data_IF_354735243113
#
_entry.id   IF_354735243113
#
_cell.length_a   1.000
_cell.length_b   1.000
_cell.length_c   1.000
_cell.angle_alpha   90.00
_cell.angle_beta   90.00
_cell.angle_gamma   90.00
#
_symmetry.space_group_name_H-M   'P 1'
#
loop_
_entity.id
_entity.type
_entity.pdbx_description
1 polymer ?
#
# COMPACT_ATOMS: atom_id res chain seq x y z
N UNK A 1 38.36 -9.67 8.04
CA UNK A 1 38.45 -8.63 7.26
C UNK A 1 38.53 -9.19 5.71
N UNK A 2 37.37 -7.72 5.22
CA UNK A 2 37.10 -7.67 3.81
C UNK A 2 36.85 -6.30 3.39
N UNK A 3 37.76 -5.87 2.04
CA UNK A 3 37.89 -5.03 1.44
C UNK A 3 36.06 -4.34 1.02
N UNK A 4 35.67 -3.19 1.30
CA UNK A 4 34.62 -2.54 0.64
C UNK A 4 35.03 -2.12 -0.36
N UNK A 5 34.07 -2.02 -1.70
CA UNK A 5 34.84 -1.62 -2.68
C UNK A 5 34.05 -0.02 -2.62
N UNK A 6 35.03 1.04 -3.50
CA UNK A 6 35.28 2.18 -3.34
C UNK A 6 33.76 2.86 -4.49
N UNK A 7 33.32 3.78 -4.19
CA UNK A 7 32.58 4.38 -5.52
C UNK A 7 33.36 3.97 -7.08
N UNK A 8 32.77 4.03 -7.78
CA UNK A 8 33.32 3.92 -9.21
C UNK A 8 34.12 2.77 -9.45
N UNK A 9 34.21 1.84 -8.38
CA UNK A 9 34.60 0.32 -9.02
C UNK A 9 33.48 -0.73 -9.67
N UNK A 10 34.29 -1.62 -10.21
CA UNK A 10 33.42 -2.29 -11.44
C UNK A 10 33.89 -4.08 -10.68
N UNK A 11 32.60 -4.47 -10.06
CA UNK A 11 32.19 -5.43 -9.67
C UNK A 11 32.02 -6.54 -10.91
N UNK A 12 32.27 -7.60 -10.29
CA UNK A 12 32.31 -8.73 -11.64
C UNK A 12 31.72 -10.02 -10.86
N UNK A 13 30.77 -10.58 -11.02
CA UNK A 13 29.71 -11.85 -10.27
C UNK A 13 29.94 -12.48 -11.59
N UNK A 14 30.81 -14.06 -10.71
CA UNK A 14 29.81 -15.14 -12.18
C UNK A 14 29.09 -15.84 -11.13
N UNK A 15 28.01 -16.33 -11.71
CA UNK A 15 26.71 -17.30 -11.25
C UNK A 15 26.81 -18.28 -12.24
N UNK A 16 27.22 -19.52 -11.32
CA UNK A 16 27.12 -20.55 -12.27
C UNK A 16 25.31 -20.99 -12.36
N UNK A 17 24.89 -21.81 -13.70
CA UNK A 17 23.88 -21.97 -13.93
C UNK A 17 24.17 -23.95 -14.14
N UNK A 18 23.42 -24.66 -13.33
CA UNK A 18 23.17 -25.83 -13.89
C UNK A 18 23.95 -27.37 -13.52
N UNK A 19 23.36 -28.30 -13.12
CA UNK A 19 23.87 -29.65 -13.38
C UNK A 19 23.35 -30.35 -14.68
N UNK A 20 24.62 -30.57 -15.40
CA UNK A 20 24.58 -31.03 -16.88
C UNK A 20 25.64 -30.83 -17.77
N UNK A 21 26.18 -31.43 -18.81
CA UNK A 21 27.43 -31.83 -19.22
C UNK A 21 28.19 -30.64 -19.51
N UNK A 22 27.65 -29.69 -19.51
CA UNK A 22 28.44 -28.55 -20.19
C UNK A 22 28.44 -27.41 -19.69
N UNK A 23 28.60 -26.89 -18.87
CA UNK A 23 28.72 -25.50 -17.92
C UNK A 23 29.19 -24.72 -19.02
N UNK A 24 28.06 -23.63 -18.83
CA UNK A 24 28.53 -21.66 -19.77
C UNK A 24 28.47 -21.11 -18.91
N UNK A 25 29.50 -20.18 -18.52
CA UNK A 25 29.93 -18.90 -17.70
C UNK A 25 29.18 -17.94 -18.01
N UNK A 26 28.10 -16.94 -17.89
CA UNK A 26 28.18 -15.86 -18.14
C UNK A 26 28.37 -14.91 -17.21
N UNK A 27 29.46 -13.53 -17.43
CA UNK A 27 29.93 -12.70 -16.56
C UNK A 27 28.63 -11.48 -16.75
N UNK A 28 28.98 -10.99 -15.65
CA UNK A 28 28.14 -9.91 -16.05
C UNK A 28 29.21 -8.47 -14.78
N UNK A 29 28.87 -7.52 -15.45
CA UNK A 29 29.54 -6.63 -15.01
C UNK A 29 28.78 -5.12 -14.44
N UNK A 30 28.96 -4.73 -13.31
CA UNK A 30 28.35 -3.09 -12.92
C UNK A 30 29.26 -1.99 -12.28
N UNK A 31 28.68 -0.83 -11.97
CA UNK A 31 29.32 -0.29 -11.67
C UNK A 31 28.90 0.62 -10.33
N UNK A 32 29.48 0.17 -9.14
CA UNK A 32 28.92 1.47 -7.88
C UNK A 32 28.63 2.89 -7.70
N UNK A 33 27.53 3.44 -7.96
CA UNK A 33 27.86 4.94 -8.11
C UNK A 33 26.94 5.88 -6.83
N UNK A 34 28.09 6.09 -5.60
CA UNK A 34 27.76 6.68 -4.37
C UNK A 34 27.58 5.97 -2.99
N UNK A 35 28.14 6.98 -1.99
CA UNK A 35 28.47 6.75 -0.49
C UNK A 35 26.80 7.32 0.04
N UNK A 36 26.82 6.53 1.04
CA UNK A 36 25.69 7.11 1.79
C UNK A 36 26.73 7.35 3.50
N UNK A 37 26.48 8.57 3.95
CA UNK A 37 27.06 8.66 5.43
C UNK A 37 25.76 8.32 6.90
N UNK A 38 25.51 7.27 7.70
CA UNK A 38 24.86 7.43 8.78
C UNK A 38 23.96 8.52 9.49
N UNK A 39 22.29 8.33 8.70
CA UNK A 39 21.68 8.89 10.17
C UNK A 39 20.33 7.95 9.64
N UNK A 40 19.85 7.07 11.00
CA UNK A 40 19.13 5.90 10.57
C UNK A 40 17.53 6.07 10.20
N UNK A 41 17.41 5.22 8.85
CA UNK A 41 16.19 5.01 8.32
C UNK A 41 16.79 4.26 7.64
N UNK A 42 16.61 3.16 7.35
CA UNK A 42 16.23 1.96 5.63
C UNK A 42 15.06 2.33 4.94
N UNK A 43 16.04 3.02 3.78
CA UNK A 43 14.78 2.75 2.79
C UNK A 43 15.56 2.52 1.46
N UNK A 44 15.31 0.89 1.41
CA UNK A 44 15.46 0.47 -0.02
C UNK A 44 14.41 1.06 -1.19
N UNK A 45 15.06 1.86 -1.95
CA UNK A 45 14.20 1.75 -3.59
C UNK A 45 14.43 0.36 -4.52
N UNK A 46 13.32 0.14 -4.72
CA UNK A 46 13.15 -1.49 -5.66
C UNK A 46 12.20 -0.53 -6.90
N UNK A 47 12.68 0.45 -7.99
CA UNK A 47 11.61 0.35 -9.16
C UNK A 47 12.21 0.40 -10.37
N UNK A 48 13.20 -0.73 -9.99
CA UNK A 48 13.42 -1.39 -11.51
C UNK A 48 13.32 -2.93 -11.60
N UNK A 49 13.01 -3.58 -10.87
CA UNK A 49 13.06 -4.63 -11.34
C UNK A 49 11.44 -5.12 -11.59
N UNK A 50 10.43 -4.72 -11.38
CA UNK A 50 8.93 -4.89 -11.67
C UNK A 50 8.81 -5.05 -13.24
N UNK A 51 9.67 -4.29 -14.20
CA UNK A 51 9.82 -4.61 -15.81
C UNK A 51 10.50 -5.92 -15.88
N UNK A 52 11.42 -6.48 -15.05
CA UNK A 52 12.53 -7.22 -15.57
C UNK A 52 11.49 -8.75 -14.94
N UNK A 53 10.91 -8.78 -13.38
CA UNK A 53 10.09 -9.79 -13.73
C UNK A 53 8.78 -10.10 -14.30
N UNK A 54 8.19 -9.34 -14.59
CA UNK A 54 6.96 -9.49 -16.01
C UNK A 54 7.87 -9.52 -17.29
N UNK A 55 8.77 -9.34 -17.54
CA UNK A 55 9.58 -10.45 -18.33
C UNK A 55 9.94 -11.77 -18.52
N UNK A 56 10.13 -12.19 -17.20
CA UNK A 56 10.77 -13.47 -16.87
C UNK A 56 9.28 -14.61 -16.56
N UNK A 57 8.68 -13.45 -16.40
CA UNK A 57 7.22 -14.56 -15.94
C UNK A 57 6.45 -15.20 -17.59
N UNK A 58 6.77 -13.98 -18.65
CA UNK A 58 6.26 -14.29 -19.69
C UNK A 58 7.25 -15.60 -20.75
N UNK A 59 8.46 -15.65 -20.47
CA UNK A 59 9.41 -16.53 -20.86
C UNK A 59 9.23 -17.90 -20.01
N UNK A 60 8.73 -18.56 -19.32
CA UNK A 60 8.69 -19.58 -18.23
C UNK A 60 7.64 -20.56 -19.51
N UNK A 61 6.90 -20.25 -19.88
CA UNK A 61 5.70 -21.12 -21.19
C UNK A 61 6.68 -21.84 -22.23
N UNK A 62 6.66 -23.10 -21.76
CA UNK A 62 7.58 -24.19 -22.56
C UNK A 62 7.11 -24.47 -24.18
N UNK A 63 7.83 -23.72 -24.90
CA UNK A 63 8.30 -24.36 -26.39
C UNK A 63 7.48 -25.51 -26.68
N UNK A 64 5.94 -25.62 -27.10
CA UNK A 64 5.25 -26.49 -28.10
C UNK A 64 6.03 -25.79 -29.42
N UNK A 65 6.69 -26.70 -29.94
CA UNK A 65 7.19 -26.42 -31.52
C UNK A 65 5.96 -27.40 -32.46
N UNK A 66 4.89 -26.77 -33.05
CA UNK A 66 3.76 -27.50 -34.25
C UNK A 66 4.23 -26.65 -34.86
N UNK A 67 3.91 -27.00 -36.32
CA UNK A 67 4.51 -26.85 -38.29
C UNK A 67 3.60 -25.69 -38.84
N UNK A 68 4.53 -24.71 -39.50
CA UNK A 68 4.54 -23.76 -39.88
C UNK A 68 3.89 -24.76 -41.70
N UNK A 69 2.36 -24.17 -41.63
CA UNK A 69 1.68 -23.65 -42.99
C UNK A 69 0.92 -22.75 -43.00
N UNK A 70 0.67 -21.54 -44.02
CA UNK A 70 0.46 -20.58 -44.41
C UNK A 70 -1.24 -20.27 -43.84
N UNK A 71 -1.52 -19.13 -44.10
CA UNK A 71 -3.35 -18.35 -44.47
C UNK A 71 -3.04 -17.31 -43.61
N UNK A 72 -3.45 -16.43 -44.27
CA UNK A 72 -4.15 -15.11 -43.82
C UNK A 72 -5.30 -15.13 -42.91
N UNK A 73 -5.60 -14.13 -42.09
CA UNK A 73 -6.48 -13.31 -41.22
C UNK A 73 -6.60 -13.10 -40.12
N UNK A 74 -6.55 -11.82 -39.74
CA UNK A 74 -6.83 -10.83 -38.84
C UNK A 74 -6.88 -11.54 -36.93
N UNK A 75 -5.85 -10.36 -36.66
CA UNK A 75 -5.94 -11.33 -34.66
C UNK A 75 -7.40 -10.98 -34.12
N UNK A 76 -7.72 -12.16 -34.13
CA UNK A 76 -8.70 -12.87 -33.33
C UNK A 76 -8.22 -12.85 -31.80
N UNK A 77 -9.29 -12.01 -31.33
CA UNK A 77 -9.34 -11.73 -29.56
C UNK A 77 -8.26 -13.21 -29.18
N UNK A 78 -7.17 -12.50 -28.56
CA UNK A 78 -6.49 -13.71 -27.73
C UNK A 78 -7.29 -14.08 -26.36
N UNK A 79 -8.03 -14.90 -26.19
CA UNK A 79 -8.32 -15.57 -24.88
C UNK A 79 -7.68 -15.91 -23.95
N UNK A 80 -8.09 -15.44 -23.05
CA UNK A 80 -7.35 -15.65 -21.94
C UNK A 80 -6.35 -16.92 -21.14
N UNK A 81 -5.30 -16.68 -20.79
CA UNK A 81 -4.87 -18.06 -19.85
C UNK A 81 -6.18 -18.88 -19.26
N UNK A 82 -7.07 -18.78 -18.88
CA UNK A 82 -8.31 -19.19 -18.55
C UNK A 82 -9.38 -19.64 -19.50
N UNK A 83 -9.17 -19.26 -20.70
CA UNK A 83 -10.20 -19.53 -21.75
C UNK A 83 -9.44 -20.67 -22.31
N UNK A 84 -8.55 -20.86 -21.91
CA UNK A 84 -7.50 -22.10 -23.04
C UNK A 84 -7.26 -23.17 -21.88
N UNK A 85 -7.80 -22.65 -20.63
CA UNK A 85 -7.29 -23.84 -19.84
C UNK A 85 -8.73 -24.35 -20.06
N UNK A 86 -10.11 -24.04 -19.79
CA UNK A 86 -11.08 -23.88 -19.98
C UNK A 86 -11.41 -25.04 -21.44
N UNK A 87 -10.62 -24.89 -21.96
CA UNK A 87 -11.05 -24.81 -23.56
C UNK A 87 -10.19 -26.82 -23.81
N UNK A 88 -8.98 -26.71 -22.78
CA UNK A 88 -8.56 -28.21 -22.48
C UNK A 88 -9.26 -28.72 -21.20
N UNK A 89 -9.79 -28.51 -20.16
CA UNK A 89 -10.62 -29.16 -19.84
C UNK A 89 -11.88 -29.56 -20.95
N UNK A 90 -12.46 -29.20 -21.52
CA UNK A 90 -13.61 -29.29 -21.98
C UNK A 90 -13.31 -30.42 -23.48
N UNK A 91 -11.88 -30.47 -23.71
CA UNK A 91 -11.17 -31.17 -24.79
C UNK A 91 -10.39 -32.69 -24.30
N UNK A 92 -10.09 -32.39 -23.11
CA UNK A 92 -9.45 -33.83 -21.91
C UNK A 92 -10.26 -34.24 -21.20
N UNK A 93 -11.58 -33.80 -20.53
CA UNK A 93 -11.96 -34.77 -19.75
C UNK A 93 -11.47 -34.57 -18.08
N UNK A 94 -10.67 -33.54 -17.88
CA UNK A 94 -9.81 -33.37 -16.98
C UNK A 94 -10.79 -31.86 -15.94
N UNK A 95 -11.32 -32.46 -14.91
CA UNK A 95 -12.38 -31.41 -13.94
C UNK A 95 -11.16 -30.42 -13.21
N UNK A 96 -10.51 -29.24 -14.21
CA UNK A 96 -9.41 -28.59 -13.16
C UNK A 96 -10.17 -27.55 -12.64
N UNK A 97 -10.27 -27.88 -10.82
CA UNK A 97 -10.94 -26.96 -9.96
C UNK A 97 -10.01 -25.76 -9.45
N UNK A 98 -10.42 -24.91 -9.06
CA UNK A 98 -9.56 -23.32 -8.74
C UNK A 98 -10.03 -23.90 -7.50
N UNK A 99 -8.30 -23.02 -6.26
CA UNK A 99 -8.92 -22.92 -5.00
C UNK A 99 -9.58 -21.14 -4.68
N UNK A 100 -8.76 -20.75 -5.83
CA UNK A 100 -9.26 -19.04 -5.87
C UNK A 100 -8.10 -18.12 -7.03
N UNK A 101 -7.44 -16.94 -6.26
CA UNK A 101 -7.31 -16.31 -6.93
C UNK A 101 -5.69 -15.27 -6.46
N UNK A 102 -4.99 -15.10 -7.43
CA UNK A 102 -3.91 -14.50 -6.44
C UNK A 102 -4.35 -12.68 -6.89
N UNK A 103 -4.04 -12.01 -5.98
CA UNK A 103 -5.05 -10.39 -6.51
C UNK A 103 -3.51 -9.00 -6.21
N UNK A 104 -2.88 -8.72 -6.70
CA UNK A 104 -2.26 -7.59 -6.39
C UNK A 104 -2.70 -6.22 -7.36
N UNK A 105 -2.44 -5.41 -6.99
CA UNK A 105 -2.88 -3.42 -7.17
C UNK A 105 -1.79 -2.12 -6.92
N UNK A 106 -2.42 -1.48 -7.83
CA UNK A 106 -1.55 -0.26 -7.85
C UNK A 106 -2.56 0.72 -8.02
N UNK A 107 -2.22 1.77 -7.10
CA UNK A 107 -3.57 2.73 -7.59
C UNK A 107 -2.56 4.58 -7.71
N UNK A 108 -2.68 4.80 -8.50
CA UNK A 108 -2.60 6.05 -8.93
C UNK A 108 -3.33 7.26 -8.04
N UNK A 109 -2.54 8.67 -8.05
CA UNK A 109 -3.41 9.39 -7.61
C UNK A 109 -4.82 9.54 -9.12
N UNK A 110 -5.71 10.24 -8.31
CA UNK A 110 -7.19 10.51 -9.01
C UNK A 110 -7.47 11.71 -8.26
N UNK A 111 -8.41 12.50 -9.08
CA UNK A 111 -9.42 13.39 -8.73
C UNK A 111 -10.69 12.99 -8.79
N UNK A 112 -11.41 12.58 -7.73
CA UNK A 112 -12.69 11.84 -8.15
C UNK A 112 -13.80 12.19 -7.26
N UNK A 113 -14.84 13.09 -8.10
CA UNK A 113 -16.24 14.02 -6.95
C UNK A 113 -16.68 12.86 -6.30
N UNK A 114 -17.76 12.87 -5.53
CA UNK A 114 -18.53 12.30 -4.71
C UNK A 114 -20.01 11.69 -5.56
N UNK A 115 -20.14 12.67 -6.57
CA UNK A 115 -21.03 12.01 -7.33
C UNK A 115 -20.31 11.29 -8.58
N UNK A 116 -19.28 10.86 -9.00
CA UNK A 116 -18.48 10.63 -9.41
C UNK A 116 -18.47 8.80 -9.47
N UNK A 117 -17.95 9.76 -7.93
CA UNK A 117 -17.59 7.83 -7.09
C UNK A 117 -18.66 7.11 -7.06
N UNK A 118 -20.21 7.62 -6.68
CA UNK A 118 -21.48 6.72 -6.56
C UNK A 118 -21.68 6.27 -7.77
N UNK A 119 -21.28 7.08 -8.64
CA UNK A 119 -21.33 6.55 -10.22
C UNK A 119 -20.58 5.25 -10.30
N UNK A 120 -18.93 5.43 -9.91
CA UNK A 120 -18.62 4.67 -10.06
C UNK A 120 -18.74 2.78 -9.44
N UNK A 121 -19.23 3.46 -8.55
CA UNK A 121 -19.71 2.12 -7.62
C UNK A 121 -21.00 1.37 -7.92
N UNK A 122 -21.84 2.22 -8.62
CA UNK A 122 -23.37 1.85 -9.23
C UNK A 122 -22.90 0.69 -10.41
N UNK A 123 -21.94 1.68 -11.06
CA UNK A 123 -21.21 0.45 -12.53
C UNK A 123 -20.44 -0.67 -12.25
N UNK A 124 -20.13 -0.49 -10.73
CA UNK A 124 -18.88 -1.87 -10.46
C UNK A 124 -19.52 -3.07 -9.79
N UNK A 125 -20.17 -2.85 -9.44
CA UNK A 125 -21.47 -3.57 -8.43
C UNK A 125 -20.82 -3.23 -6.61
N UNK A 126 -20.07 -2.43 -6.39
CA UNK A 126 -19.92 -1.65 -5.34
C UNK A 126 -20.83 -1.40 -4.29
N UNK A 127 -21.19 -1.94 -3.21
CA UNK A 127 -22.44 -1.19 -2.36
C UNK A 127 -22.16 0.21 -1.96
N UNK A 128 -23.03 0.36 -1.96
CA UNK A 128 -23.15 1.90 -1.88
C UNK A 128 -22.98 2.81 0.08
N UNK A 129 -22.65 1.62 0.74
CA UNK A 129 -22.55 1.61 2.13
C UNK A 129 -21.05 1.29 2.10
N UNK A 130 -20.15 1.03 1.31
CA UNK A 130 -18.61 1.41 1.28
C UNK A 130 -18.55 2.91 0.89
N UNK A 131 -19.06 4.03 0.58
CA UNK A 131 -18.27 4.95 0.26
C UNK A 131 -18.26 5.67 1.22
N UNK A 132 -17.13 6.78 1.50
CA UNK A 132 -16.18 7.30 1.79
C UNK A 132 -17.44 8.32 2.78
N UNK A 133 -17.06 8.12 3.90
CA UNK A 133 -17.78 9.89 4.29
C UNK A 133 -17.12 11.44 3.64
N UNK A 134 -18.21 12.06 3.44
CA UNK A 134 -18.12 13.33 2.78
C UNK A 134 -16.66 14.03 3.06
N UNK A 135 -16.24 14.55 2.15
CA UNK A 135 -14.86 15.56 2.40
C UNK A 135 -15.03 16.42 3.36
N UNK A 136 -14.37 16.45 4.62
CA UNK A 136 -14.21 17.76 5.15
C UNK A 136 -13.25 18.83 4.66
N UNK A 137 -13.88 19.84 4.85
CA UNK A 137 -13.29 21.24 4.51
C UNK A 137 -11.93 20.86 5.50
N UNK A 138 -12.34 21.02 6.20
CA UNK A 138 -10.74 20.94 7.83
C UNK A 138 -9.66 20.00 7.61
N UNK A 139 -10.19 18.70 6.84
CA UNK A 139 -9.26 17.99 6.78
C UNK A 139 -8.58 17.72 5.31
N UNK A 140 -9.42 18.59 4.46
CA UNK A 140 -8.40 19.45 2.76
C UNK A 140 -7.89 20.11 3.46
N UNK A 141 -7.88 21.16 3.71
CA UNK A 141 -7.21 22.38 4.19
C UNK A 141 -5.68 21.77 5.26
N UNK A 142 -6.03 20.60 6.01
CA UNK A 142 -4.91 20.00 6.54
C UNK A 142 -4.03 19.25 5.21
N UNK A 143 -4.64 18.74 4.49
CA UNK A 143 -4.04 17.95 3.25
C UNK A 143 -3.04 19.00 2.34
N UNK A 144 -3.51 20.00 2.01
CA UNK A 144 -3.07 21.12 1.02
C UNK A 144 -2.19 21.79 1.94
N UNK A 145 -2.12 22.27 3.00
CA UNK A 145 -0.97 22.84 3.88
C UNK A 145 0.09 21.73 3.96
N UNK A 146 -0.39 20.71 4.29
CA UNK A 146 0.78 19.63 4.43
C UNK A 146 1.47 19.46 3.00
N UNK A 147 0.89 19.14 2.19
CA UNK A 147 1.52 18.67 0.62
C UNK A 147 2.24 19.86 0.28
N UNK A 148 1.78 21.04 0.62
CA UNK A 148 2.65 22.60 0.00
C UNK A 148 4.01 22.72 0.77
N UNK A 149 4.59 22.21 1.86
CA UNK A 149 5.61 22.29 2.14
C UNK A 149 6.92 22.20 1.38
N UNK A 150 7.86 22.84 1.29
CA UNK A 150 9.11 22.86 0.24
C UNK A 150 10.69 22.84 1.21
N UNK A 151 11.17 21.98 0.64
CA UNK A 151 12.39 21.94 1.66
C UNK A 151 13.59 22.04 0.65
N UNK A 152 15.09 22.62 1.40
CA UNK A 152 15.81 22.61 0.51
C UNK A 152 16.20 23.55 -0.93
N UNK A 153 15.03 24.49 -0.84
CA UNK A 153 14.87 25.19 -2.13
C UNK A 153 16.10 26.49 -1.62
N UNK A 154 16.84 26.47 -2.52
CA UNK A 154 18.56 26.91 -2.96
C UNK A 154 17.86 28.22 -2.69
N UNK A 155 18.78 29.59 -1.58
CA UNK A 155 18.59 31.00 -1.58
C UNK A 155 20.18 31.30 -2.31
N UNK A 156 21.27 30.93 -1.76
CA UNK A 156 22.72 31.32 -2.09
C UNK A 156 23.55 29.88 -2.14
N UNK A 157 23.64 29.92 -3.70
CA UNK A 157 24.59 28.40 -4.09
C UNK A 157 25.84 28.54 -3.39
N UNK A 158 26.32 29.95 -3.20
CA UNK A 158 27.98 30.27 -2.86
C UNK A 158 28.19 30.24 -1.16
N UNK A 159 27.11 30.35 -0.51
CA UNK A 159 27.00 30.41 0.78
C UNK A 159 26.20 29.31 1.21
N UNK A 160 26.06 27.83 0.53
CA UNK A 160 25.24 26.85 0.57
C UNK A 160 24.21 26.90 1.57
N UNK A 161 22.96 28.22 1.42
CA UNK A 161 21.94 28.30 1.98
C UNK A 161 20.68 27.82 1.46
N UNK A 162 19.81 27.00 2.44
CA UNK A 162 18.53 26.57 1.84
C UNK A 162 17.49 27.41 2.25
N UNK A 163 16.71 27.85 2.02
CA UNK A 163 14.99 27.53 2.16
C UNK A 163 14.42 26.70 2.68
N UNK A 164 13.76 26.43 4.13
CA UNK A 164 12.23 25.30 3.94
C UNK A 164 10.96 25.99 4.38
N UNK A 165 10.03 26.21 3.57
CA UNK A 165 8.85 26.06 3.66
C UNK A 165 8.11 25.54 4.08
N UNK A 166 8.05 25.90 5.93
CA UNK A 166 7.17 24.59 6.47
C UNK A 166 5.96 25.10 7.42
N UNK A 167 4.90 24.17 7.28
CA UNK A 167 4.02 24.15 7.80
C UNK A 167 3.99 24.17 9.61
N UNK A 168 3.05 24.69 10.48
CA UNK A 168 3.00 24.23 11.77
C UNK A 168 1.60 24.66 12.37
N UNK A 169 1.10 23.59 12.89
CA UNK A 169 -0.05 23.28 13.11
C UNK A 169 -0.15 24.31 14.67
N UNK A 170 -0.61 25.67 14.99
CA UNK A 170 -0.68 26.25 16.27
C UNK A 170 -1.67 25.96 17.04
N UNK A 171 -3.21 25.84 16.49
CA UNK A 171 -4.00 25.75 17.13
C UNK A 171 -5.16 25.11 16.04
N UNK A 172 -5.86 23.88 16.30
CA UNK A 172 -7.49 23.77 15.90
C UNK A 172 -8.09 22.99 17.03
N UNK A 173 -9.54 24.11 16.52
CA UNK A 173 -10.56 23.59 17.76
C UNK A 173 -12.18 23.27 16.93
N UNK A 174 -12.84 23.10 17.38
CA UNK A 174 -14.14 23.21 16.60
C UNK A 174 -14.36 23.93 15.42
N UNK A 175 -14.39 25.00 15.59
CA UNK A 175 -14.51 26.13 14.90
C UNK A 175 -13.18 26.66 13.80
N UNK A 176 -12.43 26.65 14.54
CA UNK A 176 -10.92 27.00 12.96
C UNK A 176 -10.01 25.72 13.99
N UNK A 177 -9.13 26.31 12.21
CA UNK A 177 -7.86 25.44 12.36
C UNK A 177 -7.02 26.52 11.92
N UNK A 178 -6.17 27.33 12.49
CA UNK A 178 -4.72 28.07 12.33
C UNK A 178 -3.38 27.03 12.32
N UNK A 179 -2.62 27.56 10.81
CA UNK A 179 -1.86 26.99 11.10
C UNK A 179 -0.37 27.95 10.40
N UNK A 180 0.68 28.11 10.78
CA UNK A 180 1.52 29.07 10.53
C UNK A 180 2.72 28.60 9.00
N UNK A 181 2.68 29.86 8.21
CA UNK A 181 3.92 28.87 7.46
C UNK A 181 4.80 29.68 7.77
N UNK A 182 6.07 29.21 8.35
CA UNK A 182 7.48 29.43 8.56
C UNK A 182 8.68 29.09 7.76
N UNK A 183 9.35 30.18 7.69
CA UNK A 183 10.56 30.45 7.00
C UNK A 183 11.55 29.53 7.61
N UNK A 184 12.67 28.43 7.51
CA UNK A 184 13.49 28.35 8.02
C UNK A 184 14.75 28.44 7.03
N UNK A 185 16.05 28.77 7.02
CA UNK A 185 16.48 29.05 6.56
C UNK A 185 18.29 27.89 6.91
N UNK A 186 18.24 26.95 6.57
CA UNK A 186 19.85 25.80 6.72
C UNK A 186 20.63 26.09 5.75
N UNK A 187 22.08 25.74 6.32
CA UNK A 187 23.19 25.54 6.03
C UNK A 187 23.32 24.31 4.72
N UNK A 188 24.43 24.05 3.74
CA UNK A 188 24.76 22.94 3.43
C UNK A 188 24.55 21.81 4.17
N UNK A 189 24.92 21.94 5.39
CA UNK A 189 24.85 20.82 6.21
C UNK A 189 23.02 20.32 7.18
N UNK A 190 22.63 21.58 6.78
CA UNK A 190 20.97 21.34 7.32
C UNK A 190 20.97 21.96 8.74
N UNK A 191 21.86 22.47 9.38
CA UNK A 191 22.44 23.36 10.57
C UNK A 191 20.98 24.10 10.11
N UNK A 192 20.29 24.63 11.08
CA UNK A 192 19.32 25.54 11.45
C UNK A 192 20.30 26.93 11.33
N UNK A 193 20.03 27.53 10.75
CA UNK A 193 20.33 29.29 10.81
C UNK A 193 19.12 30.41 11.17
N UNK A 194 18.03 30.00 10.87
CA UNK A 194 16.85 31.17 10.91
C UNK A 194 15.95 30.47 11.35
N UNK A 195 14.50 30.67 11.98
CA UNK A 195 13.64 30.20 12.12
C UNK A 195 12.53 31.57 12.46
N UNK A 196 11.69 31.61 11.22
CA UNK A 196 10.80 32.97 10.88
C UNK A 196 9.56 32.35 10.66
N UNK A 197 8.36 32.68 11.39
CA UNK A 197 7.55 32.61 11.07
C UNK A 197 7.01 33.81 10.25
N UNK A 198 6.41 34.00 9.04
CA UNK A 198 5.89 34.38 7.67
C UNK A 198 4.61 34.77 7.78
N UNK A 199 3.55 33.72 7.79
CA UNK A 199 1.72 33.70 8.15
C UNK A 199 1.59 33.09 8.04
N UNK A 200 0.01 33.32 9.15
CA UNK A 200 -0.95 32.62 9.58
C UNK A 200 -2.08 32.10 8.20
N UNK A 201 -1.76 30.78 8.14
CA UNK A 201 -3.03 29.97 7.53
C UNK A 201 -4.23 29.91 8.06
N UNK A 202 -5.79 30.26 8.40
CA UNK A 202 -6.89 30.26 9.18
C UNK A 202 -7.83 29.87 7.68
N UNK A 203 -8.21 28.66 8.99
CA UNK A 203 -9.22 27.96 8.00
C UNK A 203 -10.39 28.47 9.00
N UNK A 204 -11.87 28.89 8.22
CA UNK A 204 -12.74 28.95 9.39
C UNK A 204 -13.92 28.60 8.18
N UNK A 205 -15.32 29.10 8.55
CA UNK A 205 -16.50 28.61 8.15
C UNK A 205 -16.26 29.15 6.79
N UNK A 206 -15.90 30.30 6.26
CA UNK A 206 -15.55 30.68 5.05
C UNK A 206 -14.32 30.92 3.86
N UNK A 207 -13.73 29.62 4.29
CA UNK A 207 -12.65 29.65 3.72
C UNK A 207 -11.46 29.73 4.22
N UNK A 208 -10.30 29.91 3.45
CA UNK A 208 -8.86 30.24 3.83
C UNK A 208 -8.32 31.84 4.02
N UNK A 209 -8.25 32.15 5.30
CA UNK A 209 -7.65 33.47 5.63
C UNK A 209 -6.31 33.78 5.62
N UNK A 210 -5.24 34.15 5.29
CA UNK A 210 -4.16 34.50 4.68
C UNK A 210 -3.90 35.55 5.45
N UNK A 211 -2.95 35.74 6.48
CA UNK A 211 -2.23 36.22 7.66
C UNK A 211 -1.04 36.91 7.47
N UNK A 212 -0.20 37.92 6.40
CA UNK A 212 1.49 37.69 6.90
C UNK A 212 1.85 38.26 7.97
N UNK A 213 2.87 38.24 8.31
CA UNK A 213 3.29 38.51 9.27
C UNK A 213 4.35 39.53 9.13
N UNK A 214 5.08 39.10 7.93
CA UNK A 214 6.48 39.82 7.52
C UNK A 214 6.42 39.70 5.96
N UNK A 215 7.77 40.59 5.12
CA UNK A 215 7.03 40.39 3.58
C UNK A 215 7.18 38.86 3.46
N UNK A 216 6.76 38.42 2.16
CA UNK A 216 6.75 36.85 1.75
C UNK A 216 7.58 37.26 0.86
N UNK A 217 9.26 36.06 0.57
CA UNK A 217 9.77 36.24 -0.48
C UNK A 217 9.07 35.04 -1.83
N UNK A 218 8.99 35.51 -2.69
CA UNK A 218 8.66 34.67 -3.94
C UNK A 218 8.34 33.38 -3.90
N UNK A 219 9.11 32.36 -2.96
CA UNK A 219 9.08 30.74 -2.98
C UNK A 219 7.83 30.40 -2.16
N UNK A 220 7.80 31.68 -0.67
CA UNK A 220 6.94 31.72 0.09
C UNK A 220 4.94 32.15 -0.46
N UNK A 221 5.29 33.33 -1.70
CA UNK A 221 4.02 33.17 -2.07
C UNK A 221 4.11 31.95 -2.99
N UNK A 222 4.40 31.38 -3.95
CA UNK A 222 4.13 30.25 -4.45
C UNK A 222 3.97 29.02 -3.65
N UNK A 223 3.93 28.70 -2.21
CA UNK A 223 3.85 27.78 -2.12
C UNK A 223 2.16 28.28 -0.96
N UNK A 224 1.75 29.67 -0.82
CA UNK A 224 0.84 29.95 -0.63
C UNK A 224 -0.16 29.93 -1.54
N UNK A 225 0.07 30.18 -2.51
CA UNK A 225 -0.71 30.22 -3.74
C UNK A 225 -1.13 28.44 -4.43
N UNK A 226 -0.22 27.82 -4.18
CA UNK A 226 -0.34 26.46 -4.48
C UNK A 226 -1.19 25.28 -3.00
N UNK A 227 -1.18 26.00 -2.03
CA UNK A 227 -2.06 25.71 -0.87
C UNK A 227 -3.57 26.17 -1.04
N UNK A 228 -3.38 27.54 -2.19
CA UNK A 228 -5.23 27.76 -2.19
C UNK A 228 -5.55 27.03 -3.07
N UNK A 229 -4.90 26.65 -4.37
CA UNK A 229 -5.26 25.56 -5.67
C UNK A 229 -5.37 24.34 -5.15
N UNK A 230 -4.20 23.74 -4.36
CA UNK A 230 -5.03 22.84 -3.49
C UNK A 230 -5.80 22.15 -2.87
N UNK A 231 -5.92 23.31 -2.17
CA UNK A 231 -7.16 23.22 -0.91
C UNK A 231 -8.54 23.49 -1.96
N UNK A 232 -8.73 24.06 -3.20
CA UNK A 232 -10.14 24.06 -3.72
C UNK A 232 -10.48 22.69 -4.55
N UNK A 233 -8.97 21.98 -4.50
CA UNK A 233 -9.34 20.44 -5.16
C UNK A 233 -9.80 19.47 -4.11
N UNK A 234 -8.96 19.07 -3.09
CA UNK A 234 -9.22 18.72 -2.25
C UNK A 234 -10.03 18.90 -1.31
N UNK A 235 -10.87 19.91 -1.54
CA UNK A 235 -12.38 20.10 -0.50
C UNK A 235 -13.57 19.54 -1.60
N UNK A 236 -13.49 19.17 -2.75
CA UNK A 236 -14.23 18.69 -3.90
C UNK A 236 -13.90 17.41 -4.61
N UNK A 237 -13.07 16.59 -4.16
CA UNK A 237 -12.16 15.80 -4.81
C UNK A 237 -11.77 14.64 -3.50
N UNK A 238 -12.23 13.41 -4.42
CA UNK A 238 -11.31 12.14 -3.05
C UNK A 238 -10.10 11.87 -4.10
N UNK A 239 -9.19 11.07 -3.27
CA UNK A 239 -7.95 11.12 -3.60
C UNK A 239 -7.20 10.24 -3.88
N UNK A 240 -5.98 9.26 -4.54
CA UNK A 240 -5.64 8.26 -4.66
C UNK A 240 -5.74 7.17 -3.42
N UNK A 241 -5.52 7.94 -2.03
CA UNK A 241 -4.83 7.03 -0.67
C UNK A 241 -6.56 6.67 -0.63
N UNK A 242 -7.67 7.68 -0.81
CA UNK A 242 -9.20 7.21 -0.16
C UNK A 242 -9.29 5.70 -1.45
N UNK A 243 -9.03 6.18 -2.33
CA UNK A 243 -9.34 4.74 -3.60
C UNK A 243 -8.35 3.56 -3.05
N UNK A 244 -7.24 3.84 -2.40
CA UNK A 244 -6.43 2.23 -1.86
C UNK A 244 -7.37 2.12 -0.94
N UNK A 245 -7.49 2.71 -0.25
CA UNK A 245 -8.31 2.59 1.30
C UNK A 245 -9.75 1.99 1.05
N UNK A 246 -10.81 2.17 -0.01
CA UNK A 246 -11.69 1.49 -0.35
C UNK A 246 -11.30 0.34 -1.23
N UNK A 247 -10.68 0.01 -1.99
CA UNK A 247 -10.01 -1.45 -2.28
C UNK A 247 -9.30 -2.22 -1.34
N UNK A 248 -8.14 -1.68 -0.01
CA UNK A 248 -7.81 -2.41 0.69
C UNK A 248 -9.27 -2.74 1.75
N UNK A 249 -10.25 -2.23 2.07
CA UNK A 249 -11.15 -2.34 3.19
C UNK A 249 -12.11 -3.23 1.73
N UNK A 250 -12.47 -3.65 0.84
CA UNK A 250 -12.89 -4.62 -0.19
C UNK A 250 -11.93 -5.58 -0.21
N UNK A 251 -10.98 -5.30 0.01
CA UNK A 251 -10.15 -6.82 -0.44
C UNK A 251 -10.29 -7.86 1.32
N UNK A 252 -9.80 -7.05 2.05
CA UNK A 252 -10.12 -7.61 3.57
C UNK A 252 -10.70 -8.45 3.96
N UNK A 253 -12.28 -7.70 3.64
CA UNK A 253 -13.27 -8.74 3.57
C UNK A 253 -13.61 -9.76 3.04
N UNK A 254 -12.70 -10.26 2.14
CA UNK A 254 -12.47 -11.46 1.15
C UNK A 254 -11.66 -12.28 2.20
N UNK A 255 -11.08 -11.96 3.53
CA UNK A 255 -10.07 -12.61 4.08
C UNK A 255 -8.93 -13.23 3.47
N UNK A 256 -7.81 -12.10 2.91
CA UNK A 256 -6.86 -12.26 1.88
C UNK A 256 -5.89 -12.91 2.83
N UNK A 257 -5.16 -13.62 2.62
CA UNK A 257 -3.78 -14.56 2.73
C UNK A 257 -2.60 -13.29 1.79
N UNK A 258 -1.21 -12.85 2.61
CA UNK A 258 -0.60 -12.43 1.88
C UNK A 258 0.83 -13.87 1.35
N UNK A 259 0.97 -14.08 0.77
CA UNK A 259 2.00 -14.53 -0.17
C UNK A 259 3.11 -14.07 0.08
N UNK A 260 3.34 -13.14 0.16
CA UNK A 260 4.86 -12.44 0.40
C UNK A 260 4.92 -11.90 1.43
N UNK A 261 6.15 -11.89 1.96
CA UNK A 261 6.45 -11.45 3.19
C UNK A 261 6.51 -10.13 3.36
N UNK A 262 6.85 -9.44 2.46
CA UNK A 262 6.32 -7.50 2.38
C UNK A 262 5.16 -7.02 2.29
N UNK A 263 3.69 -8.15 2.40
CA UNK A 263 2.98 -8.01 1.26
C UNK A 263 2.83 -7.50 0.06
N UNK A 264 1.74 -7.43 -0.81
CA UNK A 264 1.17 -6.35 -2.17
C UNK A 264 1.13 -7.80 -3.03
N UNK A 265 0.79 -8.87 -2.74
CA UNK A 265 0.02 -10.05 -3.61
C UNK A 265 -0.48 -10.46 -2.62
N UNK A 266 -2.03 -10.67 -2.76
CA UNK A 266 -2.65 -11.47 -1.86
C UNK A 266 -3.63 -12.91 -2.73
N UNK A 267 -3.59 -13.73 -1.61
CA UNK A 267 -4.29 -14.64 -1.95
C UNK A 267 -5.77 -14.97 -1.52
N UNK A 268 -6.99 -14.67 -2.47
CA UNK A 268 -8.41 -14.71 -2.18
C UNK A 268 -9.21 -15.81 -2.59
N UNK A 269 -9.81 -16.00 -1.76
CA UNK A 269 -10.49 -17.75 -2.04
C UNK A 269 -11.68 -17.30 -2.80
N UNK A 270 -11.75 -18.86 -4.03
CA UNK A 270 -12.61 -18.52 -4.90
C UNK A 270 -14.43 -18.06 -4.49
N UNK A 271 -14.52 -18.15 -3.63
CA UNK A 271 -15.85 -17.64 -3.00
C UNK A 271 -16.36 -16.29 -3.27
N UNK A 272 -15.12 -15.54 -3.60
CA UNK A 272 -15.09 -13.82 -3.07
C UNK A 272 -14.96 -14.01 -4.97
N UNK A 273 -15.06 -14.67 -5.55
CA UNK A 273 -14.55 -14.06 -7.35
C UNK A 273 -15.24 -12.75 -7.47
N UNK A 274 -16.73 -12.58 -7.34
CA UNK A 274 -17.66 -11.42 -8.00
C UNK A 274 -17.19 -9.95 -6.71
N UNK A 275 -16.61 -10.37 -5.61
CA UNK A 275 -15.60 -8.97 -5.33
C UNK A 275 -14.44 -9.14 -5.94
N UNK A 276 -14.01 -9.51 -6.07
CA UNK A 276 -12.38 -10.00 -6.95
C UNK A 276 -12.97 -9.30 -8.51
N UNK A 277 -13.51 -9.62 -9.07
CA UNK A 277 -14.05 -8.89 -10.11
C UNK A 277 -14.30 -7.50 -10.17
N UNK A 278 -15.37 -7.15 -9.14
CA UNK A 278 -15.55 -5.55 -8.84
C UNK A 278 -14.79 -5.14 -8.70
N UNK A 279 -13.65 -5.65 -7.58
CA UNK A 279 -11.80 -4.43 -7.55
C UNK A 279 -11.16 -4.42 -8.46
N UNK A 280 -11.68 -5.46 -9.35
CA UNK A 280 -10.95 -5.00 -10.79
C UNK A 280 -11.71 -4.16 -11.76
N UNK A 281 -13.08 -3.92 -12.02
CA UNK A 281 -13.56 -3.56 -12.39
C UNK A 281 -13.44 -1.79 -12.30
N UNK A 282 -13.73 -1.78 -10.39
CA UNK A 282 -13.25 -0.44 -9.73
C UNK A 282 -11.65 0.33 -10.51
N UNK A 283 -10.96 -0.72 -10.06
CA UNK A 283 -9.82 0.29 -10.39
C UNK A 283 -9.62 0.29 -11.97
N UNK A 284 -9.93 -0.15 -12.89
CA UNK A 284 -9.85 0.14 -14.19
C UNK A 284 -10.62 1.78 -14.56
N UNK A 285 -11.96 1.78 -13.71
CA UNK A 285 -12.55 3.05 -13.71
C UNK A 285 -12.53 3.90 -13.37
N UNK A 286 -11.48 3.67 -12.20
CA UNK A 286 -10.78 5.09 -11.88
C UNK A 286 -9.25 5.81 -12.36
N UNK A 287 -9.03 5.11 -13.68
CA UNK A 287 -8.05 5.73 -14.65
C UNK A 287 -9.02 6.64 -15.37
N UNK A 288 -10.12 7.08 -15.64
CA UNK A 288 -10.97 8.12 -16.55
C UNK A 288 -10.46 9.43 -15.54
N UNK A 289 -10.36 9.24 -13.92
CA UNK A 289 -10.20 10.43 -12.98
C UNK A 289 -8.60 10.41 -12.47
N UNK A 290 -8.09 10.11 -13.20
CA UNK A 290 -6.69 9.88 -12.71
C UNK A 290 -5.87 11.25 -13.03
N UNK A 291 -4.64 12.15 -11.50
CA UNK A 291 -4.59 13.07 -11.98
C UNK A 291 -2.96 12.93 -12.08
N UNK A 292 -2.04 11.60 -12.81
CA UNK A 292 -1.09 11.49 -13.35
C UNK A 292 -0.86 11.06 -14.33
N UNK A 293 0.17 10.40 -14.58
CA UNK A 293 0.99 9.77 -16.18
C UNK A 293 0.08 8.35 -15.84
N UNK A 294 0.98 7.96 -14.28
CA UNK A 294 0.50 6.53 -13.94
C UNK A 294 -0.56 6.07 -13.93
N UNK A 295 -1.29 4.38 -14.44
CA UNK A 295 -2.18 4.09 -14.45
C UNK A 295 -2.64 3.11 -13.39
N UNK A 296 -3.87 3.02 -12.47
CA UNK A 296 -4.40 2.10 -11.56
C UNK A 296 -4.48 0.93 -12.23
N UNK A 297 -3.95 -0.09 -11.71
CA UNK A 297 -3.36 -1.52 -12.14
C UNK A 297 -4.11 -2.22 -10.90
N UNK A 298 -5.00 -3.71 -11.61
CA UNK A 298 -5.51 -4.53 -10.56
C UNK A 298 -5.18 -5.83 -11.43
N UNK A 299 -4.38 -6.67 -11.24
CA UNK A 299 -4.31 -7.81 -11.77
C UNK A 299 -4.62 -8.82 -11.00
N UNK A 300 -5.28 -10.32 -11.52
CA UNK A 300 -6.20 -11.42 -10.99
C UNK A 300 -5.21 -12.69 -11.67
N UNK A 301 -4.90 -13.79 -10.81
CA UNK A 301 -4.54 -14.86 -11.27
C UNK A 301 -5.20 -15.83 -10.88
N UNK A 302 -5.67 -16.82 -11.48
CA UNK A 302 -6.42 -18.45 -11.25
C UNK A 302 -5.43 -19.22 -10.54
N UNK A 303 -5.57 -19.34 -9.19
CA UNK A 303 -4.87 -20.41 -8.86
C UNK A 303 -5.37 -22.06 -8.51
N UNK A 304 -4.96 -22.70 -9.68
CA UNK A 304 -5.49 -24.47 -9.52
C UNK A 304 -5.47 -24.65 -8.30
N UNK A 305 -6.15 -25.96 -7.71
CA UNK A 305 -5.84 -26.60 -6.88
C UNK A 305 -5.59 -27.47 -6.80
N UNK A 306 -4.02 -27.50 -6.60
CA UNK A 306 -2.85 -28.41 -6.20
C UNK A 306 -2.30 -28.46 -5.05
N UNK A 307 -1.49 -29.38 -4.88
CA UNK A 307 -0.79 -29.62 -3.40
C UNK A 307 0.04 -28.47 -3.18
N UNK A 308 0.70 -28.02 -4.30
CA UNK A 308 1.79 -27.09 -4.42
C UNK A 308 1.27 -25.68 -3.57
N UNK A 309 0.09 -25.49 -4.34
CA UNK A 309 -0.44 -24.22 -4.32
C UNK A 309 -1.38 -24.19 -3.02
N UNK A 310 -1.78 -25.63 -2.90
CA UNK A 310 -1.93 -25.54 -1.02
C UNK A 310 -1.26 -25.21 -0.15
N UNK A 311 -0.12 -25.81 -0.04
CA UNK A 311 1.19 -25.71 0.41
C UNK A 311 1.84 -24.77 0.71
N UNK A 312 1.58 -23.56 -0.06
CA UNK A 312 2.18 -22.14 -0.33
C UNK A 312 1.45 -21.39 0.79
N UNK A 313 -0.28 -21.23 0.05
CA UNK A 313 -1.00 -20.97 1.17
C UNK A 313 -1.51 -21.11 2.85
N UNK A 314 -0.89 -22.21 2.74
CA UNK A 314 -0.84 -22.66 4.44
C UNK A 314 0.49 -22.31 5.08
N UNK A 315 2.01 -21.95 4.47
CA UNK A 315 2.58 -21.71 4.87
C UNK A 315 2.64 -20.19 5.43
N UNK A 316 1.70 -19.56 4.38
CA UNK A 316 1.12 -18.21 4.61
C UNK A 316 0.71 -17.56 5.19
N UNK A 317 -0.48 -18.27 5.37
CA UNK A 317 -1.44 -18.35 6.47
C UNK A 317 -0.43 -18.20 7.83
N UNK A 318 0.27 -19.49 8.22
CA UNK A 318 0.58 -19.19 9.56
C UNK A 318 1.66 -18.55 10.13
N UNK A 319 2.07 -18.11 8.87
CA UNK A 319 2.75 -16.66 8.80
C UNK A 319 2.40 -16.02 9.37
N UNK A 320 1.14 -14.86 8.35
CA UNK A 320 -0.01 -14.08 8.66
C UNK A 320 -0.46 -14.33 10.36
N UNK A 321 -0.69 -15.16 10.92
CA UNK A 321 -1.64 -15.73 11.88
C UNK A 321 -0.51 -15.70 13.03
N UNK A 322 0.33 -16.22 13.02
CA UNK A 322 1.48 -16.02 13.75
C UNK A 322 2.19 -14.72 14.32
N UNK A 323 2.35 -13.83 12.98
CA UNK A 323 2.37 -12.62 12.91
C UNK A 323 1.47 -11.69 13.63
N UNK A 324 0.46 -11.52 13.33
CA UNK A 324 -0.81 -10.34 13.74
C UNK A 324 -0.69 -10.75 14.80
N UNK A 325 -0.66 -12.28 15.56
CA UNK A 325 -1.13 -12.83 16.72
C UNK A 325 -0.21 -12.36 17.58
N UNK A 326 1.14 -12.43 17.28
CA UNK A 326 2.47 -11.90 18.46
C UNK A 326 2.32 -10.44 18.36
N UNK A 327 1.87 -10.30 16.92
CA UNK A 327 2.02 -8.29 17.39
C UNK A 327 0.29 -7.86 18.33
N UNK A 328 -0.80 -8.48 18.21
CA UNK A 328 -1.76 -8.01 19.08
C UNK A 328 -1.09 -8.41 20.40
N UNK A 329 -0.38 -9.03 20.63
CA UNK A 329 0.14 -9.55 22.24
C UNK A 329 0.89 -8.78 22.82
N UNK A 330 2.15 -8.48 21.79
CA UNK A 330 2.86 -7.21 22.14
C UNK A 330 2.28 -6.25 22.30
N UNK A 331 1.30 -5.43 21.77
CA UNK A 331 0.29 -3.84 21.76
C UNK A 331 -0.18 -4.40 22.88
N UNK A 332 -1.16 -5.31 24.06
CA UNK A 332 -1.58 -5.41 24.79
C UNK A 332 -0.91 -6.17 26.27
N UNK A 333 0.65 -6.64 26.15
CA UNK A 333 1.40 -5.96 26.79
C UNK A 333 1.92 -5.45 27.20
N UNK A 334 2.63 -4.16 26.32
CA UNK A 334 2.48 -2.50 26.70
C UNK A 334 1.85 -1.82 26.93
N UNK A 335 0.43 -2.38 26.56
CA UNK A 335 -0.98 -2.06 27.07
C UNK A 335 -0.99 -2.08 28.74
N UNK A 336 -1.16 -3.04 29.05
CA UNK A 336 -0.95 -4.08 30.69
C UNK A 336 0.21 -3.04 31.20
N UNK A 337 1.27 -2.71 30.63
CA UNK A 337 2.40 -2.36 31.30
C UNK A 337 2.78 -0.54 31.80
N UNK A 338 1.72 0.08 30.83
CA UNK A 338 1.31 1.45 30.62
C UNK A 338 0.76 1.84 31.68
N UNK A 339 1.36 2.92 32.19
CA UNK A 339 0.18 4.06 33.06
C UNK A 339 -0.82 4.78 32.48
N UNK A 340 -1.46 4.32 31.01
CA UNK A 340 -2.68 5.05 30.67
C UNK A 340 -3.94 3.60 30.65
N UNK A 341 -4.99 4.59 31.24
CA UNK A 341 -5.97 3.97 31.33
C UNK A 341 -7.10 3.36 30.29
N UNK A 342 -6.82 1.97 30.24
CA UNK A 342 -7.67 1.67 29.18
C UNK A 342 -8.85 1.87 29.34
N UNK A 343 -9.55 2.25 28.06
CA UNK A 343 -11.00 2.21 27.63
C UNK A 343 -11.79 1.10 27.10
N UNK A 344 -12.81 0.62 27.65
CA UNK A 344 -13.80 -0.20 26.92
C UNK A 344 -13.98 -0.38 25.91
N UNK A 345 -13.97 0.80 24.99
CA UNK A 345 -14.04 0.53 23.07
C UNK A 345 -12.35 0.14 22.66
N UNK A 346 -11.48 0.31 23.58
CA UNK A 346 -9.87 -0.20 23.03
C UNK A 346 -10.32 -1.79 23.32
N UNK A 347 -10.23 -1.74 24.99
CA UNK A 347 -10.31 -3.63 24.67
C UNK A 347 -11.28 -3.89 23.99
N UNK A 348 -12.51 -3.60 23.50
CA UNK A 348 -13.16 -4.61 22.48
C UNK A 348 -12.61 -4.57 21.07
N UNK A 349 -11.82 -3.52 20.63
CA UNK A 349 -11.17 -3.49 19.46
C UNK A 349 -10.24 -4.91 19.31
N UNK A 350 -9.47 -4.81 20.65
CA UNK A 350 -8.16 -6.40 20.44
C UNK A 350 -9.33 -7.42 20.30
N UNK A 351 -10.44 -7.53 20.97
CA UNK A 351 -11.44 -8.56 21.18
C UNK A 351 -11.92 -9.06 19.48
N UNK A 352 -12.84 -7.76 19.12
CA UNK A 352 -12.84 -7.96 17.48
C UNK A 352 -12.00 -8.28 16.41
N UNK A 353 -10.00 -7.97 16.67
CA UNK A 353 -8.88 -8.30 15.79
C UNK A 353 -8.99 -9.57 15.97
N UNK A 354 -9.00 -9.73 16.95
CA UNK A 354 -8.51 -11.63 17.53
C UNK A 354 -9.62 -12.19 16.61
N UNK A 355 -11.04 -12.05 17.04
CA UNK A 355 -12.00 -12.80 16.24
C UNK A 355 -12.00 -12.95 15.01
N UNK A 356 -11.69 -11.71 14.59
CA UNK A 356 -11.67 -11.67 12.86
C UNK A 356 -10.42 -12.52 12.46
N UNK A 357 -8.92 -12.72 13.40
CA UNK A 357 -7.87 -13.54 12.86
C UNK A 357 -8.42 -15.03 13.42
N UNK A 358 -9.22 -15.25 13.87
CA UNK A 358 -9.58 -16.82 14.20
C UNK A 358 -10.52 -17.23 13.34
N UNK A 359 -11.58 -16.45 12.41
CA UNK A 359 -12.93 -16.42 11.18
C UNK A 359 -11.83 -16.20 9.85
N UNK A 360 -11.02 -15.77 9.80
CA UNK A 360 -9.54 -16.28 9.19
C UNK A 360 -9.10 -17.54 9.16
N UNK A 361 -8.37 -18.12 9.77
CA UNK A 361 -7.86 -18.96 10.37
C UNK A 361 -8.65 -20.27 10.31
N UNK A 362 -10.36 -20.33 10.92
CA UNK A 362 -11.18 -21.18 10.17
C UNK A 362 -11.45 -21.72 9.00
N UNK A 363 -12.02 -20.47 8.39
CA UNK A 363 -12.12 -20.35 6.89
C UNK A 363 -11.03 -21.28 5.82
N UNK A 364 -9.76 -21.16 6.49
CA UNK A 364 -8.99 -21.96 5.61
C UNK A 364 -8.72 -22.90 6.16
N UNK A 365 -8.88 -23.57 7.50
CA UNK A 365 -8.76 -25.02 7.91
C UNK A 365 -9.65 -25.68 7.33
N UNK A 366 -11.04 -25.36 7.08
CA UNK A 366 -11.70 -25.82 6.02
C UNK A 366 -11.44 -25.96 4.93
N UNK A 367 -11.29 -24.72 3.97
CA UNK A 367 -11.17 -24.78 2.83
C UNK A 367 -9.33 -25.44 2.07
N UNK A 368 -8.65 -25.54 3.05
CA UNK A 368 -7.39 -26.31 2.47
C UNK A 368 -7.03 -28.13 3.18
N UNK A 369 -8.77 -28.19 4.25
CA UNK A 369 -8.53 -29.48 4.97
C UNK A 369 -7.30 -29.49 6.15
N UNK A 370 -6.24 -28.18 6.55
CA UNK A 370 -5.32 -28.08 7.14
C UNK A 370 -5.64 -28.31 9.09
N UNK A 371 -5.04 -28.46 9.78
CA UNK A 371 -4.96 -27.87 11.16
C UNK A 371 -3.49 -27.65 11.35
N UNK A 372 -3.09 -26.48 12.00
CA UNK A 372 -1.93 -25.72 12.69
C UNK A 372 -2.49 -25.50 14.22
N UNK A 373 -1.54 -26.43 14.69
CA UNK A 373 -1.45 -26.49 16.43
C UNK A 373 -0.71 -25.36 16.62
N UNK A 374 -0.03 -24.79 15.92
CA UNK A 374 0.76 -23.61 16.76
C UNK A 374 0.13 -22.37 16.40
N UNK A 375 -0.52 -21.77 15.37
CA UNK A 375 -1.61 -21.36 14.71
C UNK A 375 -2.74 -21.05 15.88
N UNK A 376 -3.28 -21.95 16.52
CA UNK A 376 -4.54 -22.31 17.07
C UNK A 376 -4.01 -22.03 18.68
N UNK A 377 -2.81 -22.56 19.18
CA UNK A 377 -2.32 -21.92 20.11
C UNK A 377 -2.14 -20.17 20.13
N UNK A 378 -1.35 -19.77 19.76
CA UNK A 378 -1.13 -18.28 19.31
C UNK A 378 -2.52 -17.44 18.77
N UNK A 379 -3.34 -18.11 18.59
CA UNK A 379 -4.75 -17.59 18.89
C UNK A 379 -5.50 -17.67 20.09
N UNK A 380 -5.58 -18.91 20.64
CA UNK A 380 -6.14 -18.71 22.25
C UNK A 380 -5.09 -18.11 23.14
N UNK A 381 -3.94 -17.95 22.94
CA UNK A 381 -3.29 -17.47 23.75
C UNK A 381 -3.37 -15.65 23.46
N UNK A 382 -3.98 -14.78 22.39
CA UNK A 382 -4.42 -13.81 21.56
C UNK A 382 -6.08 -13.40 22.35
N UNK A 383 -6.57 -14.39 22.53
CA UNK A 383 -7.84 -14.52 23.08
C UNK A 383 -7.70 -14.07 24.31
N UNK A 384 -7.04 -15.06 25.45
CA UNK A 384 -6.99 -15.15 26.67
C UNK A 384 -5.85 -13.16 27.01
N UNK A 385 -5.42 -12.74 26.41
CA UNK A 385 -5.31 -11.26 26.60
C UNK A 385 -6.17 -10.69 26.15
N UNK A 386 -6.92 -10.80 25.53
CA UNK A 386 -7.56 -9.80 24.76
C UNK A 386 -8.69 -9.64 25.72
N UNK A 387 -9.35 -10.96 26.24
CA UNK A 387 -10.62 -10.64 27.57
C UNK A 387 -9.64 -10.53 28.52
N UNK A 388 -8.72 -10.76 29.13
CA UNK A 388 -8.16 -10.07 30.43
C UNK A 388 -8.06 -8.77 30.22
N UNK A 389 -7.91 -8.38 29.41
CA UNK A 389 -7.93 -6.66 29.13
C UNK A 389 -9.54 -5.81 29.30
N UNK A 390 -10.19 -6.69 28.85
CA UNK A 390 -11.54 -6.42 28.73
C UNK A 390 -12.34 -6.60 30.72
N UNK A 391 -11.96 -7.51 31.32
CA UNK A 391 -12.09 -7.82 32.30
C UNK A 391 -11.78 -6.46 33.26
N UNK A 392 -10.67 -6.31 33.22
CA UNK A 392 -9.98 -5.31 33.64
C UNK A 392 -10.68 -3.64 33.78
N UNK A 393 -11.20 -3.56 32.61
CA UNK A 393 -12.46 -2.49 32.20
C UNK A 393 -13.36 -2.04 32.96
N UNK A 394 -14.19 -3.31 33.16
CA UNK A 394 -15.44 -4.29 33.69
C UNK A 394 -15.09 -3.65 34.94
N UNK A 395 -13.89 -4.48 35.78
CA UNK A 395 -13.90 -4.10 37.20
C UNK A 395 -13.36 -2.86 37.55
N UNK A 396 -13.05 -2.23 37.17
CA UNK A 396 -12.39 -0.28 37.27
C UNK A 396 -13.89 0.37 36.79
N UNK A 397 -14.80 -0.12 36.25
CA UNK A 397 -15.94 0.38 35.52
C UNK A 397 -16.92 0.45 37.18
N UNK A 398 -17.09 -0.64 37.67
CA UNK A 398 -18.02 -1.08 38.84
C UNK A 398 -17.42 -0.62 40.11
#
# INVERSE_FOLDING_TARGET
MGLRPRPGERIRFNKWIGEGDQPTSKQWTGTVTGVFRRSGKRIYQILRDHDQVVQELQHVNIVARLPKDGGDDTPKSRGGLVDNLVAIEKASGMDIKFIGFLLWFSVADCRITREQLEEVFSETGIDSKRLPKEISPRDAFRRATSAAEKKRIPLDLKEERFLNCMIREIRADSKQINRQLVREIVDGKNVRLEYTPVADLIHQENGIHLIPKVDLLHDERDVIDEIKDTYEIEKNCYNGRTMRDIINALLWECHPVAVRTSGGVYFVPARYEETTKSIKRFAKRLNDYRSTDHKTTCWTMPLVDAEEQRSMIEESLEDQVASESKAVIDEMAKLTKGERKITQKLANQYVERVKSLKKLYTEYEDMLNYKSVEAQANLDLAMQGAMGILSKVELEAS
#
